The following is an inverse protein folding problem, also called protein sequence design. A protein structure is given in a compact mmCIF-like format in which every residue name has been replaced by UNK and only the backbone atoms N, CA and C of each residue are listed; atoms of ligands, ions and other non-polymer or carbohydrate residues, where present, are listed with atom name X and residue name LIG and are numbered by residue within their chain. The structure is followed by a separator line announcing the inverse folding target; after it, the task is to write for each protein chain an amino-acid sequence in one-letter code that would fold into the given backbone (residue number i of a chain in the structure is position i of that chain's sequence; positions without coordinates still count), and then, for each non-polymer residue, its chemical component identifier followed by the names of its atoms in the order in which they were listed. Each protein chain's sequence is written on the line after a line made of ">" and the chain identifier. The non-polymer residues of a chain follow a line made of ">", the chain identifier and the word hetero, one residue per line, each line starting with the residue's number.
data_IF_529896733675
#
_entry.id   IF_529896733675
#
_cell.length_a   1.000
_cell.length_b   1.000
_cell.length_c   1.000
_cell.angle_alpha   90.00
_cell.angle_beta   90.00
_cell.angle_gamma   90.00
#
_symmetry.space_group_name_H-M   'P 1'
#
loop_
_entity.id
_entity.type
_entity.pdbx_description
1 polymer ?
#
# COMPACT_ATOMS: atom_id res chain seq x y z
N UNK A 1 2.82 14.47 2.79
CA UNK A 1 3.46 13.05 2.52
C UNK A 1 2.78 11.92 2.45
N UNK A 2 2.18 11.15 3.78
CA UNK A 2 1.34 10.40 3.44
C UNK A 2 0.06 9.99 2.14
N UNK A 3 -0.12 10.73 1.56
CA UNK A 3 -1.28 10.62 0.64
C UNK A 3 -0.16 10.11 -0.94
N UNK A 4 1.16 10.72 -0.89
CA UNK A 4 1.51 10.07 -2.34
C UNK A 4 1.75 8.49 -2.43
N UNK A 5 1.91 8.39 -1.18
CA UNK A 5 2.34 6.89 -0.90
C UNK A 5 1.16 5.65 -0.42
N UNK A 6 -0.31 6.40 -0.40
CA UNK A 6 -1.41 5.90 -0.69
C UNK A 6 -2.01 5.86 -2.16
N UNK A 7 -1.32 5.90 -3.06
CA UNK A 7 -1.98 6.57 -4.26
C UNK A 7 -0.90 5.56 -5.56
N UNK A 8 -1.21 4.27 -5.37
CA UNK A 8 -0.12 3.57 -6.06
C UNK A 8 -0.28 3.71 -7.73
N UNK A 9 -1.06 4.71 -8.11
CA UNK A 9 -1.60 5.42 -9.60
C UNK A 9 -0.54 6.18 -10.13
N UNK A 10 -0.36 7.09 -8.77
CA UNK A 10 0.16 8.66 -8.63
C UNK A 10 1.54 8.27 -9.10
N UNK A 11 2.74 7.47 -8.80
CA UNK A 11 3.81 7.07 -8.51
C UNK A 11 3.69 6.28 -10.16
N UNK A 12 3.31 5.40 -10.48
CA UNK A 12 3.21 4.70 -12.02
C UNK A 12 2.78 5.93 -13.07
N UNK A 13 1.90 6.66 -12.59
CA UNK A 13 1.62 8.05 -13.63
C UNK A 13 3.39 8.61 -13.55
N UNK A 14 4.24 8.91 -12.94
CA UNK A 14 4.99 9.84 -12.94
C UNK A 14 5.85 9.17 -13.81
N UNK A 15 6.25 7.48 -13.17
CA UNK A 15 6.95 6.87 -14.25
C UNK A 15 7.22 6.31 -15.61
N UNK A 16 5.75 6.95 -15.85
CA UNK A 16 5.31 6.70 -17.59
C UNK A 16 5.79 7.67 -17.95
N UNK A 17 5.50 9.11 -17.46
CA UNK A 17 6.37 10.02 -17.75
C UNK A 17 7.76 10.11 -18.29
N UNK A 18 8.52 9.90 -16.97
CA UNK A 18 9.93 10.14 -16.81
C UNK A 18 10.80 8.76 -17.92
N UNK A 19 10.14 7.88 -18.33
CA UNK A 19 10.77 6.96 -19.21
C UNK A 19 10.85 7.40 -20.35
N UNK A 20 9.87 7.96 -20.75
CA UNK A 20 9.84 8.85 -22.06
C UNK A 20 10.69 9.96 -22.24
N UNK A 21 10.88 10.88 -21.12
CA UNK A 21 11.78 11.82 -21.00
C UNK A 21 13.34 11.48 -20.88
N UNK A 22 13.87 10.36 -19.93
CA UNK A 22 15.02 9.95 -19.88
C UNK A 22 15.04 9.56 -21.66
N UNK A 23 14.27 8.64 -22.32
CA UNK A 23 14.73 8.22 -23.77
C UNK A 23 15.17 9.79 -24.99
N UNK A 24 14.17 10.85 -24.44
CA UNK A 24 14.51 11.92 -25.25
C UNK A 24 15.64 12.72 -24.95
N UNK A 25 16.23 12.74 -23.84
CA UNK A 25 17.24 13.24 -23.29
C UNK A 25 18.50 12.37 -23.63
N UNK A 26 18.23 11.03 -23.03
CA UNK A 26 19.29 10.26 -24.00
C UNK A 26 19.76 10.50 -25.80
N UNK A 27 18.48 10.28 -26.67
CA UNK A 27 18.40 10.61 -27.60
C UNK A 27 19.06 12.26 -28.06
N UNK A 28 18.60 12.92 -27.34
CA UNK A 28 19.57 14.19 -27.28
C UNK A 28 20.33 14.16 -27.27
N UNK A 29 21.35 13.61 -26.22
CA UNK A 29 22.42 13.83 -25.39
C UNK A 29 23.37 13.32 -26.79
N UNK A 30 22.81 11.90 -27.21
CA UNK A 30 23.25 11.58 -28.73
C UNK A 30 23.72 11.58 -29.77
N UNK A 31 22.36 13.13 -29.58
CA UNK A 31 22.32 13.23 -31.37
C UNK A 31 23.49 15.32 -30.93
N UNK A 32 23.65 15.34 -29.88
CA UNK A 32 24.59 16.28 -29.21
C UNK A 32 25.78 16.14 -29.40
N UNK A 33 26.30 15.01 -29.06
CA UNK A 33 27.64 14.45 -29.06
C UNK A 33 27.82 13.91 -31.04
N UNK A 34 27.02 13.32 -31.45
CA UNK A 34 27.10 12.89 -32.52
C UNK A 34 27.36 14.14 -33.78
N UNK A 35 26.57 15.06 -33.47
CA UNK A 35 26.92 16.47 -34.26
C UNK A 35 28.02 17.43 -34.04
N UNK A 36 28.82 17.41 -32.65
CA UNK A 36 29.88 18.42 -32.40
C UNK A 36 31.11 17.43 -32.98
N UNK A 37 31.13 16.11 -32.55
CA UNK A 37 32.01 15.05 -32.64
C UNK A 37 31.88 14.25 -34.06
N UNK A 38 30.98 14.43 -34.84
CA UNK A 38 30.96 13.60 -36.27
C UNK A 38 32.17 14.66 -37.09
N UNK A 39 32.07 15.92 -37.17
CA UNK A 39 33.22 16.57 -38.18
C UNK A 39 34.70 17.01 -37.69
N UNK A 40 34.93 15.73 -36.56
CA UNK A 40 36.17 15.69 -35.63
C UNK A 40 36.36 14.11 -35.75
N UNK A 41 35.33 13.25 -35.77
CA UNK A 41 35.60 11.97 -35.19
C UNK A 41 35.60 11.31 -36.52
N UNK A 42 37.25 11.09 -36.75
CA UNK A 42 37.53 9.64 -37.68
C UNK A 42 36.46 8.48 -36.82
N UNK A 43 35.83 7.73 -37.53
CA UNK A 43 35.20 6.50 -37.38
C UNK A 43 35.69 5.53 -37.45
N UNK A 44 36.57 5.44 -35.90
CA UNK A 44 37.23 4.41 -35.94
C UNK A 44 37.16 3.23 -35.05
N UNK A 45 36.80 2.43 -35.14
CA UNK A 45 36.51 0.85 -34.11
C UNK A 45 36.35 1.58 -33.06
N UNK A 46 37.14 2.11 -32.03
CA UNK A 46 37.16 2.34 -30.74
C UNK A 46 35.87 3.31 -30.61
N UNK A 47 35.11 3.67 -31.19
CA UNK A 47 34.42 4.80 -31.17
C UNK A 47 32.73 4.01 -31.50
N UNK A 48 32.78 2.89 -31.97
CA UNK A 48 31.75 1.83 -32.28
C UNK A 48 31.33 1.11 -30.75
N UNK A 49 32.39 0.70 -30.53
CA UNK A 49 32.77 0.14 -29.29
C UNK A 49 32.15 0.97 -28.31
N UNK A 50 32.10 1.95 -27.40
CA UNK A 50 31.42 3.06 -26.81
C UNK A 50 30.36 3.42 -27.07
N UNK A 51 29.89 3.42 -27.94
CA UNK A 51 28.33 3.43 -28.19
C UNK A 51 27.66 2.41 -28.27
N UNK A 52 28.56 0.97 -28.34
CA UNK A 52 27.21 0.01 -28.20
C UNK A 52 27.73 -0.65 -27.19
N UNK A 53 28.64 -0.33 -25.96
CA UNK A 53 28.33 -0.66 -24.43
C UNK A 53 27.49 0.52 -24.30
N UNK A 54 27.45 1.84 -24.22
CA UNK A 54 26.27 2.75 -23.89
C UNK A 54 24.45 2.18 -23.98
N UNK A 55 24.53 1.54 -25.30
CA UNK A 55 23.45 1.20 -25.55
C UNK A 55 23.14 -0.26 -25.13
N UNK A 56 24.27 -0.96 -24.65
CA UNK A 56 23.29 -2.33 -23.90
C UNK A 56 23.40 -1.98 -22.62
N UNK A 57 24.39 -1.05 -21.90
CA UNK A 57 24.10 -0.48 -20.47
C UNK A 57 22.39 0.28 -20.00
N UNK A 58 22.53 0.82 -21.42
CA UNK A 58 20.92 1.00 -21.05
C UNK A 58 19.29 0.53 -21.43
N UNK A 59 19.69 -0.36 -22.04
CA UNK A 59 19.00 -1.95 -22.47
C UNK A 59 18.60 -2.60 -21.25
N UNK A 60 20.07 -3.22 -20.84
CA UNK A 60 19.76 -3.59 -19.39
C UNK A 60 19.43 -2.53 -18.13
N UNK A 61 19.62 -1.65 -18.19
CA UNK A 61 19.19 -1.05 -16.96
C UNK A 61 17.53 -0.65 -17.21
N UNK A 62 17.12 -0.38 -18.96
CA UNK A 62 16.02 -0.52 -18.60
C UNK A 62 14.84 -2.03 -18.96
N UNK A 63 15.25 -3.26 -19.27
CA UNK A 63 14.83 -4.67 -19.16
C UNK A 63 14.87 -4.69 -17.03
N UNK A 64 15.86 -4.13 -16.39
CA UNK A 64 15.51 -4.66 -15.01
C UNK A 64 14.53 -3.34 -14.51
N UNK A 65 14.59 -2.25 -14.82
CA UNK A 65 13.32 -1.56 -14.13
C UNK A 65 12.24 -2.55 -14.64
N UNK A 66 12.13 -2.84 -15.62
CA UNK A 66 10.88 -3.15 -16.36
C UNK A 66 10.45 -4.69 -15.75
N UNK A 67 11.25 -5.08 -15.25
CA UNK A 67 10.99 -6.58 -14.25
C UNK A 67 10.86 -6.35 -12.89
N UNK A 68 11.58 -5.73 -12.20
CA UNK A 68 11.47 -5.05 -10.43
C UNK A 68 9.97 -4.52 -10.63
N UNK A 69 9.10 -3.41 -11.69
CA UNK A 69 8.29 -2.92 -11.48
C UNK A 69 6.85 -3.95 -11.48
N UNK A 70 7.15 -5.23 -12.36
CA UNK A 70 6.13 -6.17 -11.91
C UNK A 70 5.80 -6.98 -10.71
N UNK A 71 6.62 -6.97 -10.06
CA UNK A 71 6.95 -7.66 -8.67
C UNK A 71 6.48 -6.96 -7.56
N UNK A 72 6.55 -5.42 -7.82
CA UNK A 72 5.67 -4.37 -6.66
C UNK A 72 4.26 -4.56 -7.53
N UNK A 73 3.98 -4.35 -8.35
CA UNK A 73 2.30 -4.59 -8.52
C UNK A 73 1.96 -5.76 -7.84
N UNK A 74 2.64 -6.84 -7.93
CA UNK A 74 1.62 -8.15 -7.76
C UNK A 74 1.68 -8.03 -5.90
N UNK A 75 2.70 -7.58 -5.30
CA UNK A 75 2.52 -7.60 -4.13
C UNK A 75 1.94 -6.34 -3.21
N UNK A 76 1.38 -5.06 -4.06
CA UNK A 76 0.08 -4.18 -3.78
C UNK A 76 -0.88 -4.89 -3.81
N UNK A 77 -0.91 -5.78 -4.67
CA UNK A 77 -2.62 -6.08 -5.17
C UNK A 77 -2.60 -7.53 -4.22
N UNK A 78 -1.62 -8.51 -3.93
CA UNK A 78 -1.59 -8.89 -2.32
C UNK A 78 -2.52 -8.83 -1.15
N UNK A 79 -1.13 -6.92 -1.12
CA UNK A 79 -1.79 -6.44 0.15
C UNK A 79 -3.16 -5.73 0.46
N UNK A 80 -3.58 -5.17 -0.76
CA UNK A 80 -5.10 -4.64 -0.56
C UNK A 80 -6.05 -5.58 -1.33
N UNK A 81 -5.75 -7.30 -1.67
CA UNK A 81 -6.71 -8.28 -1.25
C UNK A 81 -6.73 -8.76 -0.04
N UNK A 82 -5.35 -8.90 0.35
CA UNK A 82 -5.55 -9.18 2.42
C UNK A 82 -6.52 -8.39 3.02
N UNK A 83 -6.20 -6.94 2.87
CA UNK A 83 -7.00 -5.83 3.73
C UNK A 83 -7.79 -6.07 3.42
N UNK A 84 -8.72 -6.01 2.20
CA UNK A 84 -9.95 -5.89 1.65
C UNK A 84 -10.85 -7.54 2.16
N UNK A 85 -10.05 -8.26 2.14
CA UNK A 85 -10.89 -9.92 2.76
C UNK A 85 -10.73 -9.66 4.57
N UNK A 86 -9.60 -9.08 5.00
CA UNK A 86 -9.57 -8.82 6.67
C UNK A 86 -10.76 -7.86 6.86
N UNK A 87 -11.37 -7.05 6.24
CA UNK A 87 -12.41 -5.73 6.42
C UNK A 87 -13.82 -6.67 6.10
N UNK A 88 -13.82 -7.67 5.16
CA UNK A 88 -15.02 -8.32 4.90
C UNK A 88 -15.54 -9.51 5.82
N UNK A 89 -13.85 -9.75 6.44
CA UNK A 89 -14.05 -10.96 7.46
C UNK A 89 -14.68 -10.19 8.88
N UNK A 90 -14.19 -9.25 9.05
CA UNK A 90 -14.29 -8.40 9.91
C UNK A 90 -15.71 -7.80 10.13
N UNK A 91 -16.15 -7.26 9.25
CA UNK A 91 -17.85 -7.17 8.61
C UNK A 91 -18.73 -8.07 9.25
N UNK A 92 -18.45 -9.42 8.59
CA UNK A 92 -19.68 -10.82 8.26
C UNK A 92 -19.47 -10.81 10.31
N UNK A 93 -18.20 -10.83 11.16
CA UNK A 93 -18.06 -11.26 12.46
C UNK A 93 -18.89 -10.05 12.96
N UNK A 94 -18.84 -8.76 13.15
CA UNK A 94 -19.82 -7.82 13.01
C UNK A 94 -21.10 -7.91 13.47
N UNK A 95 -21.57 -8.51 12.03
CA UNK A 95 -23.08 -8.99 12.20
C UNK A 95 -23.18 -10.13 12.71
N UNK A 96 -22.58 -11.23 13.15
CA UNK A 96 -23.10 -12.17 13.93
C UNK A 96 -22.83 -11.84 15.55
N UNK A 97 -22.76 -10.07 16.03
CA UNK A 97 -23.08 -9.88 17.23
C UNK A 97 -24.63 -9.54 17.62
N UNK A 98 -25.02 -10.06 18.42
CA UNK A 98 -26.44 -9.93 18.68
C UNK A 98 -26.81 -8.50 19.61
N UNK A 99 -28.01 -8.42 18.96
CA UNK A 99 -28.56 -6.62 19.51
C UNK A 99 -28.00 -6.46 20.64
N UNK A 100 -27.91 -6.93 21.68
CA UNK A 100 -27.25 -6.71 23.36
C UNK A 100 -25.72 -6.17 23.03
N UNK A 101 -25.14 -7.44 22.47
CA UNK A 101 -23.34 -7.02 22.06
C UNK A 101 -23.22 -6.10 21.40
N UNK A 102 -24.03 -5.72 20.38
CA UNK A 102 -23.77 -4.20 19.54
C UNK A 102 -24.11 -3.18 20.09
N UNK A 103 -25.13 -2.62 21.48
CA UNK A 103 -25.62 -1.91 22.21
C UNK A 103 -24.10 -1.81 23.05
N UNK A 104 -23.55 -3.00 23.86
CA UNK A 104 -22.20 -3.26 24.74
C UNK A 104 -21.12 -2.09 24.25
N UNK A 105 -20.81 -2.56 22.49
CA UNK A 105 -19.41 -2.64 21.54
C UNK A 105 -19.25 -1.23 21.47
N UNK A 106 -20.99 -0.71 21.30
CA UNK A 106 -21.17 0.92 20.93
C UNK A 106 -20.97 1.89 21.67
N UNK A 107 -20.89 1.26 22.86
CA UNK A 107 -20.21 1.97 24.42
C UNK A 107 -19.24 1.68 24.57
N UNK A 108 -18.57 0.91 24.04
CA UNK A 108 -17.07 0.71 24.24
C UNK A 108 -16.04 1.61 23.37
N UNK A 109 -17.03 1.66 22.22
CA UNK A 109 -16.24 2.41 20.92
C UNK A 109 -16.36 4.14 21.40
N UNK A 110 -17.45 3.88 21.84
CA UNK A 110 -17.70 5.83 22.57
C UNK A 110 -16.68 6.18 23.82
N UNK A 111 -15.96 4.80 24.16
CA UNK A 111 -15.16 5.24 25.54
C UNK A 111 -15.35 5.28 27.01
N UNK A 112 -17.02 4.73 27.15
CA UNK A 112 -17.37 4.68 28.12
C UNK A 112 -17.11 3.38 29.09
N UNK A 113 -16.68 3.73 30.62
CA UNK A 113 -16.20 3.04 31.72
C UNK A 113 -17.31 1.90 31.98
N UNK A 114 -16.70 0.28 32.38
CA UNK A 114 -17.95 -0.32 32.58
C UNK A 114 -18.59 0.03 33.46
N UNK A 115 -18.65 0.92 34.42
CA UNK A 115 -19.77 1.51 35.59
C UNK A 115 -20.59 2.16 34.95
N UNK A 116 -20.45 3.31 33.70
CA UNK A 116 -21.23 3.92 33.22
C UNK A 116 -22.32 2.97 31.77
N UNK A 117 -21.28 2.04 31.49
CA UNK A 117 -22.24 0.76 30.06
C UNK A 117 -23.36 0.40 31.53
N UNK A 118 -22.79 -0.27 32.08
CA UNK A 118 -24.00 -1.16 33.33
C UNK A 118 -24.93 -0.08 33.94
N UNK A 119 -24.69 1.32 34.15
CA UNK A 119 -25.59 2.16 34.30
C UNK A 119 -26.57 2.39 33.43
N UNK A 120 -26.11 2.61 31.94
CA UNK A 120 -26.62 2.95 31.04
C UNK A 120 -27.56 1.90 30.19
N UNK A 121 -27.06 0.95 30.19
CA UNK A 121 -28.06 -0.41 30.11
C UNK A 121 -28.80 -1.35 31.24
N UNK A 122 -28.84 -0.94 32.13
CA UNK A 122 -29.32 -1.37 33.05
C UNK A 122 -28.77 -2.93 33.67
N UNK A 123 -27.47 -3.26 33.53
CA UNK A 123 -27.70 -4.78 33.68
C UNK A 123 -26.23 -4.79 34.76
N UNK A 124 -26.09 -5.73 35.37
CA UNK A 124 -25.14 -5.96 36.08
C UNK A 124 -23.81 -5.87 35.74
N UNK A 125 -23.06 -5.69 36.55
CA UNK A 125 -21.12 -5.93 36.25
C UNK A 125 -20.95 -7.12 35.54
N UNK A 126 -21.33 -8.27 36.11
CA UNK A 126 -21.60 -10.09 36.02
C UNK A 126 -21.81 -10.12 34.37
N UNK A 127 -22.76 -9.84 33.78
CA UNK A 127 -23.93 -9.79 32.57
C UNK A 127 -22.92 -8.88 31.81
N UNK A 128 -22.68 -7.79 31.99
CA UNK A 128 -21.62 -6.81 31.08
C UNK A 128 -20.14 -7.78 31.10
N UNK A 129 -19.86 -8.60 31.88
CA UNK A 129 -18.49 -9.44 32.05
C UNK A 129 -19.04 -10.35 30.40
N UNK A 130 -20.18 -11.29 30.78
CA UNK A 130 -20.20 -11.84 29.72
C UNK A 130 -20.38 -11.17 28.52
N UNK A 131 -21.55 -10.32 28.32
CA UNK A 131 -21.17 -9.74 26.88
C UNK A 131 -20.21 -9.44 26.64
N UNK A 132 -18.87 -9.10 27.07
CA UNK A 132 -17.41 -8.15 26.92
C UNK A 132 -16.87 -9.51 26.57
N UNK A 133 -17.04 -10.81 27.00
CA UNK A 133 -16.15 -12.02 26.54
C UNK A 133 -16.93 -12.77 25.56
N UNK A 134 -18.03 -12.35 25.28
CA UNK A 134 -18.54 -13.33 24.11
C UNK A 134 -18.62 -12.00 22.78
N UNK A 135 -18.23 -10.75 22.79
CA UNK A 135 -17.76 -10.22 22.06
C UNK A 135 -16.02 -10.41 21.61
N UNK A 136 -15.16 -10.02 22.65
CA UNK A 136 -13.89 -10.78 22.51
C UNK A 136 -13.77 -11.86 21.51
N UNK A 137 -14.66 -13.14 22.01
CA UNK A 137 -14.73 -14.55 21.53
C UNK A 137 -15.26 -14.40 20.05
N UNK A 138 -15.93 -13.26 20.15
CA UNK A 138 -17.01 -13.62 18.23
C UNK A 138 -16.41 -12.95 17.58
N UNK A 139 -15.29 -11.54 17.97
CA UNK A 139 -14.41 -10.80 16.77
C UNK A 139 -13.12 -11.43 17.07
N UNK A 140 -12.36 -11.93 17.98
CA UNK A 140 -11.51 -12.54 17.67
C UNK A 140 -9.98 -11.55 18.53
N UNK A 141 -10.71 -10.74 19.37
CA UNK A 141 -9.98 -9.74 20.25
C UNK A 141 -9.81 -10.44 21.54
N UNK A 142 -8.67 -9.76 22.24
CA UNK A 142 -8.45 -10.25 23.69
C UNK A 142 -7.98 -9.08 24.92
N UNK A 143 -8.56 -7.22 24.18
CA UNK A 143 -8.23 -6.52 25.11
C UNK A 143 -8.89 -5.66 24.14
N UNK A 144 -9.91 -4.79 25.10
CA UNK A 144 -10.65 -3.41 25.03
C UNK A 144 -9.73 -2.40 24.08
N UNK A 145 -7.90 -2.70 24.03
CA UNK A 145 -7.33 -1.14 23.20
C UNK A 145 -7.18 -1.61 22.12
N UNK A 146 -7.26 -3.64 21.65
CA UNK A 146 -7.05 -3.80 20.45
C UNK A 146 -8.58 -3.33 19.84
N UNK A 147 -9.93 -3.15 20.53
CA UNK A 147 -10.80 -3.28 20.12
C UNK A 147 -11.30 -1.82 19.54
N UNK A 148 -10.80 -1.32 20.35
CA UNK A 148 -11.16 0.87 20.03
C UNK A 148 -9.92 0.90 18.85
N UNK A 149 -8.37 0.31 18.46
CA UNK A 149 -7.80 0.38 17.64
C UNK A 149 -8.36 0.18 16.31
N UNK A 150 -8.98 -1.14 16.61
CA UNK A 150 -9.22 -2.04 15.31
C UNK A 150 -10.29 -1.22 14.06
N UNK A 151 -11.42 -0.76 15.37
CA UNK A 151 -12.70 -0.67 14.95
C UNK A 151 -13.13 1.09 14.80
N UNK A 152 -11.88 1.91 15.18
CA UNK A 152 -12.62 3.51 15.32
C UNK A 152 -11.55 4.06 14.54
#
# INVERSE_FOLDING_TARGET
>A
MRTLLANPDALFRFQKILLPSYALLFIGAAYILFGEVADKLEWNETVYVLVLIMAASFGISFAWARIEYSKVRVLMDKLQTAEKNKETSLQHRLNQLSFKEKEVLNHILAGKSNKEICATLFIEHSTLKSHINHIYKKLGFNSRKEIVLALK
#
